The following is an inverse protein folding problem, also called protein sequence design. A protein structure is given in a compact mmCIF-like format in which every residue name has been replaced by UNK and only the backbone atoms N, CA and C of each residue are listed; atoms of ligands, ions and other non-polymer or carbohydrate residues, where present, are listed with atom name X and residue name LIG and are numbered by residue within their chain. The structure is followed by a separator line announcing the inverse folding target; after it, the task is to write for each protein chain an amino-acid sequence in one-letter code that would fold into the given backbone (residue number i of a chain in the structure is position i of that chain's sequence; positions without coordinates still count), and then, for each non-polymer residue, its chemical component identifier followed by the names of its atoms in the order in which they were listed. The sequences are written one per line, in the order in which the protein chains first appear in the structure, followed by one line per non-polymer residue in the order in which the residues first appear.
data_IF_544749874962
#
_entry.id   IF_544749874962
#
_cell.length_a   1.000
_cell.length_b   1.000
_cell.length_c   1.000
_cell.angle_alpha   90.00
_cell.angle_beta   90.00
_cell.angle_gamma   90.00
#
_symmetry.space_group_name_H-M   'P 1'
#
loop_
_entity.id
_entity.type
_entity.pdbx_description
1 polymer ?
#
# COMPACT_ATOMS: atom_id res chain seq x y z
N UNK A 1 -19.70 -2.75 -6.97
CA UNK A 1 -18.74 -0.97 -6.88
C UNK A 1 -18.45 -1.00 -6.07
N UNK A 2 -17.09 -0.46 -5.39
CA UNK A 2 -16.09 -0.37 -4.33
C UNK A 2 -17.33 1.00 -3.39
N UNK A 3 -17.26 0.86 -1.88
CA UNK A 3 -17.84 1.86 -1.39
C UNK A 3 -16.64 2.89 -0.74
N UNK A 4 -16.97 3.74 -0.44
CA UNK A 4 -15.75 4.53 0.59
C UNK A 4 -15.28 3.86 1.91
N UNK A 5 -14.46 3.85 2.29
CA UNK A 5 -13.71 3.27 3.90
C UNK A 5 -14.80 4.45 5.03
N UNK A 6 -14.96 3.12 5.59
CA UNK A 6 -15.88 4.01 7.13
C UNK A 6 -14.49 5.07 7.83
N UNK A 7 -14.88 5.91 8.54
CA UNK A 7 -13.84 6.79 9.19
C UNK A 7 -13.30 5.72 10.52
N UNK A 8 -12.15 6.12 10.67
CA UNK A 8 -11.48 5.56 11.73
C UNK A 8 -11.18 6.83 12.76
N UNK A 9 -11.35 6.56 14.51
CA UNK A 9 -10.90 7.21 15.73
C UNK A 9 -9.13 7.05 15.16
N UNK A 10 -8.62 8.13 15.84
CA UNK A 10 -7.19 8.28 16.13
C UNK A 10 -6.52 7.81 15.01
N UNK A 11 -5.03 7.20 15.18
CA UNK A 11 -3.92 7.26 14.06
C UNK A 11 -3.85 5.89 13.80
N UNK A 12 -4.31 5.42 12.83
CA UNK A 12 -4.27 3.93 11.80
C UNK A 12 -2.06 3.79 12.23
N UNK A 13 -1.84 3.01 11.76
CA UNK A 13 -0.26 2.89 11.73
C UNK A 13 -0.11 1.60 10.19
N UNK A 14 0.22 2.71 9.10
CA UNK A 14 0.35 1.81 7.92
C UNK A 14 1.47 2.12 7.20
N UNK A 15 2.35 1.21 8.10
CA UNK A 15 4.28 1.15 7.87
C UNK A 15 4.52 -0.16 6.77
N UNK A 16 3.59 -0.50 6.47
CA UNK A 16 3.73 -1.84 5.93
C UNK A 16 3.10 -2.23 4.96
N UNK A 17 3.19 -3.44 3.64
CA UNK A 17 2.55 -3.51 2.80
C UNK A 17 1.18 -3.91 2.88
N UNK A 18 0.39 -3.40 2.59
CA UNK A 18 -1.02 -4.14 2.55
C UNK A 18 -0.98 -5.80 1.50
N UNK A 19 -1.82 -6.72 1.80
CA UNK A 19 -1.99 -7.94 1.11
C UNK A 19 -2.38 -7.41 -0.19
N UNK A 20 -1.94 -8.13 -1.21
CA UNK A 20 -2.58 -8.09 -2.27
C UNK A 20 -4.11 -8.71 -2.75
N UNK A 21 -4.55 -8.43 -3.72
CA UNK A 21 -5.81 -9.07 -4.00
C UNK A 21 -5.78 -10.66 -4.46
N UNK A 22 -6.56 -11.30 -4.70
CA UNK A 22 -6.27 -13.22 -4.96
C UNK A 22 -6.06 -12.97 -6.31
N UNK A 23 -5.05 -13.59 -6.86
CA UNK A 23 -4.98 -13.41 -8.61
C UNK A 23 -4.45 -15.21 -8.64
N UNK A 24 -4.86 -15.88 -9.80
CA UNK A 24 -3.75 -16.38 -10.07
C UNK A 24 -2.27 -16.51 -10.30
N UNK A 25 -1.26 -17.58 -10.31
CA UNK A 25 -0.09 -17.37 -10.08
C UNK A 25 0.35 -16.83 -10.68
N UNK A 26 -0.19 -16.84 -12.25
CA UNK A 26 0.63 -15.65 -13.54
C UNK A 26 0.34 -14.48 -12.86
N UNK A 27 -0.70 -13.56 -12.53
CA UNK A 27 -0.57 -12.42 -11.37
C UNK A 27 -0.27 -11.88 -11.00
N UNK A 28 0.68 -12.63 -9.91
CA UNK A 28 1.33 -12.16 -9.06
C UNK A 28 2.61 -12.34 -9.10
N UNK A 29 3.10 -12.76 -10.51
CA UNK A 29 4.33 -12.83 -11.27
C UNK A 29 5.38 -11.68 -11.36
N UNK A 30 4.72 -10.84 -11.35
CA UNK A 30 5.38 -9.07 -11.04
C UNK A 30 5.31 -8.52 -9.12
N UNK A 31 4.56 -9.06 -8.82
CA UNK A 31 4.89 -8.73 -7.57
C UNK A 31 5.97 -9.73 -6.68
N UNK A 32 6.18 -11.07 -6.96
CA UNK A 32 7.33 -11.93 -6.60
C UNK A 32 8.64 -11.39 -6.80
N UNK A 33 8.81 -10.88 -8.16
CA UNK A 33 9.80 -10.08 -8.64
C UNK A 33 10.42 -9.48 -7.84
N UNK A 34 9.41 -8.21 -7.26
CA UNK A 34 10.01 -6.80 -6.55
C UNK A 34 9.96 -7.17 -5.08
N UNK A 35 8.84 -7.69 -5.24
CA UNK A 35 8.98 -8.56 -3.22
C UNK A 35 8.82 -10.07 -3.20
N UNK A 36 10.39 -10.77 -3.38
CA UNK A 36 10.35 -12.51 -3.39
C UNK A 36 9.57 -12.91 -2.35
N UNK A 37 9.11 -14.04 -2.15
CA UNK A 37 8.55 -14.64 -1.21
C UNK A 37 7.46 -13.84 -0.75
N UNK A 38 6.45 -12.89 -1.54
CA UNK A 38 5.28 -12.28 -1.10
C UNK A 38 4.05 -13.44 -0.94
N UNK A 39 3.47 -13.89 0.04
CA UNK A 39 2.23 -14.57 0.33
C UNK A 39 0.94 -14.17 0.87
N UNK A 40 1.20 -13.01 1.01
CA UNK A 40 0.29 -12.01 1.96
C UNK A 40 -1.44 -11.80 1.02
N UNK A 41 -2.41 -12.25 0.33
CA UNK A 41 -3.31 -12.02 -0.11
C UNK A 41 -4.65 -12.07 0.78
N UNK A 42 -5.33 -11.60 0.27
CA UNK A 42 -6.73 -11.30 0.48
C UNK A 42 -7.76 -10.45 -0.35
N UNK A 43 -9.16 -10.59 -0.42
CA UNK A 43 -10.00 -10.01 -0.93
C UNK A 43 -10.16 -8.13 -0.17
N UNK A 44 -10.03 -8.22 0.87
CA UNK A 44 -9.92 -6.69 1.43
C UNK A 44 -8.32 -6.27 0.95
N UNK A 45 -8.62 -6.11 -0.16
CA UNK A 45 -7.09 -5.77 -1.03
C UNK A 45 -7.11 -3.96 -1.19
N UNK A 46 -8.11 -3.51 -1.09
CA UNK A 46 -8.12 -2.00 -1.53
C UNK A 46 -7.62 -1.15 -0.96
N UNK A 47 -6.15 -0.88 -0.99
CA UNK A 47 -5.23 0.02 -0.25
C UNK A 47 -4.20 0.79 -1.46
N UNK A 48 -3.51 1.43 -0.98
CA UNK A 48 -3.23 2.45 -1.71
C UNK A 48 -1.52 2.66 -0.48
N UNK A 49 -0.55 2.80 -1.67
CA UNK A 49 1.03 2.93 -0.92
C UNK A 49 1.02 4.62 -1.10
N UNK A 50 1.51 5.92 -0.47
CA UNK A 50 2.06 7.22 -0.80
C UNK A 50 3.51 6.91 -0.89
N UNK A 51 3.79 7.56 -1.53
CA UNK A 51 5.71 7.95 -1.40
C UNK A 51 5.89 9.38 -1.74
N UNK A 52 5.97 10.17 -0.65
CA UNK A 52 6.58 11.53 -1.05
C UNK A 52 7.87 11.90 -0.53
N UNK A 53 8.81 12.56 -1.41
CA UNK A 53 9.95 13.06 -1.06
C UNK A 53 9.97 13.91 0.42
N UNK A 54 11.17 14.19 1.10
CA UNK A 54 11.14 14.78 2.27
C UNK A 54 11.71 16.23 1.97
N UNK A 55 10.42 17.02 2.01
CA UNK A 55 10.81 18.54 2.16
C UNK A 55 11.74 18.79 3.09
N UNK A 56 12.69 19.29 2.52
CA UNK A 56 13.47 19.86 3.13
C UNK A 56 13.56 21.21 2.88
N UNK A 57 12.86 21.89 4.45
CA UNK A 57 12.76 23.46 4.07
C UNK A 57 13.93 24.20 4.41
N UNK A 58 14.91 23.88 3.94
CA UNK A 58 16.16 24.79 3.71
C UNK A 58 16.54 25.43 1.90
N UNK A 59 14.86 24.93 1.33
CA UNK A 59 14.74 25.18 0.19
C UNK A 59 13.45 26.44 0.06
N UNK A 60 12.64 26.35 1.10
CA UNK A 60 11.68 27.36 1.69
C UNK A 60 11.74 29.30 1.62
N UNK A 61 13.31 29.27 1.96
CA UNK A 61 13.81 30.66 2.04
C UNK A 61 12.84 31.46 3.53
N UNK A 62 12.94 30.75 3.99
CA UNK A 62 12.22 31.52 5.62
C UNK A 62 13.48 31.51 6.60
#
# INVERSE_FOLDING_TARGET
APQPPEPWEGVLRVTELPPACPQPRMGVTYIDMHIPGFNRTSEDCLYLNIHSPKVSYLLSGL
#
